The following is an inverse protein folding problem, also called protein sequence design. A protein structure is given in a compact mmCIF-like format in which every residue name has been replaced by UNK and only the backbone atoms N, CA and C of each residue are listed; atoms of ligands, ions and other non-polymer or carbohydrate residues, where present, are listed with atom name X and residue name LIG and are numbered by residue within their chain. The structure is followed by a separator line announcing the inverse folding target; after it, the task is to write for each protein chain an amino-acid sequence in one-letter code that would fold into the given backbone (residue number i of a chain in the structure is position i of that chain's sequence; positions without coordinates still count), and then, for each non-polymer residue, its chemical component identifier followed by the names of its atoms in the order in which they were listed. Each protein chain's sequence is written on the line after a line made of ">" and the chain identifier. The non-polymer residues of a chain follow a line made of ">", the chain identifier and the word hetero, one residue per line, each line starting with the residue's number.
data_IF_649785431659
#
_entry.id   IF_649785431659
#
_cell.length_a   1.000
_cell.length_b   1.000
_cell.length_c   1.000
_cell.angle_alpha   90.00
_cell.angle_beta   90.00
_cell.angle_gamma   90.00
#
_symmetry.space_group_name_H-M   'P 1'
#
loop_
_entity.id
_entity.type
_entity.pdbx_description
1 polymer ?
#
# COMPACT_ATOMS: atom_id res chain seq x y z
N UNK A 1 4.37 19.26 47.33
CA UNK A 1 3.12 18.86 46.79
C UNK A 1 2.69 18.43 46.29
N UNK A 2 1.91 17.74 46.81
CA UNK A 2 0.77 16.29 46.14
C UNK A 2 0.09 16.32 45.03
N UNK A 3 0.82 16.48 43.59
CA UNK A 3 0.39 16.56 42.25
C UNK A 3 0.04 15.12 41.38
N UNK A 4 -0.75 14.43 42.52
CA UNK A 4 -1.67 13.11 41.93
C UNK A 4 -2.76 13.36 41.66
N UNK A 5 -2.65 12.62 40.37
CA UNK A 5 -4.16 11.98 39.55
C UNK A 5 -5.56 12.42 40.90
N UNK A 6 -6.73 13.15 41.01
CA UNK A 6 -7.72 12.69 41.40
C UNK A 6 -8.13 10.74 41.44
N UNK A 7 -8.38 10.82 42.89
CA UNK A 7 -8.37 9.44 42.83
C UNK A 7 -9.80 8.91 42.74
N UNK A 8 -10.37 7.46 42.50
CA UNK A 8 -11.92 7.84 42.60
C UNK A 8 -12.40 8.13 44.20
N UNK A 9 -12.01 8.12 45.14
CA UNK A 9 -12.35 8.77 46.04
C UNK A 9 -12.39 10.15 46.34
N UNK A 10 -11.72 10.59 45.84
CA UNK A 10 -11.83 11.81 45.27
C UNK A 10 -12.69 12.44 44.38
N UNK A 11 -13.14 11.74 43.46
CA UNK A 11 -14.22 11.99 42.69
C UNK A 11 -15.80 11.81 43.69
N UNK A 12 -16.05 11.10 44.23
CA UNK A 12 -16.91 10.58 45.09
C UNK A 12 -17.55 11.46 45.91
N UNK A 13 -16.25 11.66 46.63
CA UNK A 13 -16.41 13.33 47.78
C UNK A 13 -16.66 14.27 46.87
N UNK A 14 -16.32 14.84 45.87
CA UNK A 14 -16.54 15.91 44.97
C UNK A 14 -17.77 16.32 44.44
N UNK A 15 -18.35 14.75 44.28
CA UNK A 15 -19.89 14.47 43.53
C UNK A 15 -21.05 15.16 45.13
N UNK A 16 -20.30 14.11 46.00
CA UNK A 16 -20.96 14.48 47.87
C UNK A 16 -21.48 15.95 47.89
N UNK A 17 -20.48 16.64 47.78
CA UNK A 17 -20.15 18.15 48.13
C UNK A 17 -20.50 18.97 47.47
N UNK A 18 -20.71 18.88 46.10
CA UNK A 18 -21.58 19.60 45.23
C UNK A 18 -23.15 19.54 44.98
N UNK A 19 -23.22 18.00 45.47
CA UNK A 19 -24.73 18.11 45.94
C UNK A 19 -25.15 19.16 47.46
N UNK A 20 -24.36 18.62 48.52
CA UNK A 20 -24.20 19.75 49.32
C UNK A 20 -24.44 21.21 48.96
N UNK A 21 -23.96 21.73 47.66
CA UNK A 21 -23.88 23.16 46.89
C UNK A 21 -22.65 23.66 47.89
N UNK A 22 -21.47 23.06 48.09
CA UNK A 22 -20.09 23.75 48.53
C UNK A 22 -19.66 24.18 47.27
N UNK A 23 -19.13 24.97 47.10
CA UNK A 23 -17.87 26.01 46.28
C UNK A 23 -16.70 25.31 45.42
N UNK A 24 -16.33 25.01 45.00
CA UNK A 24 -15.24 24.71 44.10
C UNK A 24 -13.11 24.87 45.06
N UNK A 25 -13.80 26.13 45.34
CA UNK A 25 -12.09 26.41 46.11
C UNK A 25 -12.81 25.58 47.93
N UNK A 26 -13.54 25.23 48.44
CA UNK A 26 -13.99 24.78 49.40
C UNK A 26 -13.43 23.36 48.94
N UNK A 27 -14.22 22.70 48.24
CA UNK A 27 -13.45 21.37 47.65
C UNK A 27 -12.23 21.01 47.88
N UNK A 28 -11.67 22.40 46.83
CA UNK A 28 -10.01 21.62 46.25
C UNK A 28 -9.36 22.03 48.36
N UNK A 29 -9.66 22.96 49.25
CA UNK A 29 -8.92 22.81 50.23
C UNK A 29 -9.20 21.63 50.81
N UNK A 30 -10.27 21.33 51.22
CA UNK A 30 -10.98 19.91 51.39
C UNK A 30 -9.95 18.86 51.13
N UNK A 31 -9.82 18.76 49.81
CA UNK A 31 -8.70 17.47 49.23
C UNK A 31 -7.46 17.68 49.26
N UNK A 32 -6.95 18.92 49.78
CA UNK A 32 -5.67 19.31 49.21
C UNK A 32 -5.18 19.47 47.81
N UNK A 33 -5.97 19.97 47.15
CA UNK A 33 -5.60 20.42 45.96
C UNK A 33 -6.08 21.31 45.43
N UNK A 34 -5.20 22.23 43.99
CA UNK A 34 -6.23 23.11 43.31
C UNK A 34 -7.11 23.48 42.85
N UNK A 35 -7.68 24.79 43.28
CA UNK A 35 -9.49 24.82 43.03
C UNK A 35 -9.49 24.72 41.72
N UNK A 36 -8.12 25.12 40.79
CA UNK A 36 -8.00 24.77 39.07
C UNK A 36 -8.21 23.39 38.79
N UNK A 37 -7.79 22.61 39.59
CA UNK A 37 -8.12 21.02 39.65
C UNK A 37 -9.91 20.60 39.46
N UNK A 38 -9.86 20.98 40.71
CA UNK A 38 -11.59 20.95 40.66
C UNK A 38 -12.36 21.27 39.75
N UNK A 39 -11.99 22.56 39.57
CA UNK A 39 -12.73 22.91 38.17
C UNK A 39 -13.05 22.80 37.07
N UNK A 40 -11.73 22.08 36.81
CA UNK A 40 -11.62 21.78 35.36
C UNK A 40 -12.13 20.31 34.80
N UNK A 41 -12.04 19.54 36.19
CA UNK A 41 -12.83 18.22 36.63
C UNK A 41 -13.94 18.27 36.56
N UNK A 42 -14.55 19.30 37.05
CA UNK A 42 -16.29 19.19 37.27
C UNK A 42 -16.82 20.01 36.05
N UNK A 43 -16.16 20.66 35.26
CA UNK A 43 -16.67 21.11 34.11
C UNK A 43 -16.20 20.60 32.62
N UNK A 44 -15.39 19.01 32.89
CA UNK A 44 -15.34 18.45 31.82
C UNK A 44 -15.78 17.19 32.07
N UNK A 45 -16.70 16.68 32.78
CA UNK A 45 -17.35 15.46 33.50
C UNK A 45 -18.58 15.78 34.45
N UNK A 46 -19.29 16.53 33.96
CA UNK A 46 -20.47 17.27 34.15
C UNK A 46 -21.25 17.00 33.41
N UNK A 47 -22.89 16.56 33.34
CA UNK A 47 -23.76 16.50 32.01
C UNK A 47 -25.10 17.25 32.81
N UNK A 48 -25.98 17.12 31.66
CA UNK A 48 -27.22 17.85 32.46
C UNK A 48 -27.95 17.71 33.79
N UNK A 49 -27.33 16.75 34.50
CA UNK A 49 -28.45 16.26 35.74
C UNK A 49 -27.18 16.51 37.18
N UNK A 50 -26.30 17.01 36.40
CA UNK A 50 -24.66 17.41 37.87
C UNK A 50 -23.53 16.23 37.14
N UNK A 51 -22.66 16.16 38.31
CA UNK A 51 -21.21 16.12 38.55
C UNK A 51 -21.24 14.35 38.41
N UNK A 52 -20.84 13.67 37.30
CA UNK A 52 -20.66 12.38 37.04
C UNK A 52 -19.51 11.60 37.40
N UNK A 53 -19.25 11.19 38.91
CA UNK A 53 -18.00 10.46 39.58
C UNK A 53 -17.87 9.05 38.93
N UNK A 54 -18.61 8.53 38.94
CA UNK A 54 -18.45 6.88 38.33
C UNK A 54 -18.01 7.07 36.58
N UNK A 55 -18.60 8.07 35.77
CA UNK A 55 -18.12 8.25 34.45
C UNK A 55 -16.69 9.43 34.55
N UNK A 56 -16.52 10.29 35.75
CA UNK A 56 -15.16 10.82 35.61
C UNK A 56 -14.35 9.41 35.86
N UNK A 57 -14.43 8.53 36.24
CA UNK A 57 -12.96 7.24 36.64
C UNK A 57 -12.91 6.27 35.81
N UNK A 58 -14.46 6.17 34.86
CA UNK A 58 -14.12 5.33 33.54
C UNK A 58 -13.58 6.31 32.25
N UNK A 59 -13.60 7.54 32.59
CA UNK A 59 -13.26 8.51 31.37
C UNK A 59 -11.40 8.75 32.02
N UNK A 60 -11.31 8.38 33.16
CA UNK A 60 -9.80 9.07 33.89
C UNK A 60 -9.35 7.58 33.86
N UNK A 61 -9.66 6.28 33.52
CA UNK A 61 -9.35 4.76 33.00
C UNK A 61 -8.84 4.56 31.89
N UNK A 62 -10.35 5.35 31.26
CA UNK A 62 -9.65 4.93 29.48
C UNK A 62 -8.48 5.81 29.00
N UNK A 63 -8.53 6.95 29.71
CA UNK A 63 -7.30 7.90 29.17
C UNK A 63 -5.91 7.41 29.61
N UNK A 64 -5.94 6.59 30.97
CA UNK A 64 -4.62 6.13 31.33
C UNK A 64 -4.68 4.74 30.52
N UNK A 65 -5.72 3.99 30.37
CA UNK A 65 -5.36 2.75 29.36
C UNK A 65 -5.45 2.96 27.45
N UNK A 66 -5.35 4.05 27.22
CA UNK A 66 -4.72 4.68 25.75
C UNK A 66 -3.22 5.59 26.42
N UNK A 67 -3.00 5.63 27.21
CA UNK A 67 -1.60 5.95 27.69
C UNK A 67 -0.86 4.37 27.85
N UNK A 68 -1.73 3.78 28.40
CA UNK A 68 -0.76 2.13 28.95
C UNK A 68 -0.35 1.22 27.79
N UNK A 69 -0.89 1.61 26.45
CA UNK A 69 -0.39 0.66 24.97
C UNK A 69 0.89 0.91 24.85
N UNK A 70 1.24 2.36 25.39
CA UNK A 70 2.63 3.28 25.04
C UNK A 70 3.61 2.19 26.12
N UNK A 71 3.42 1.47 27.31
CA UNK A 71 4.37 1.30 28.16
C UNK A 71 3.82 -0.06 28.66
N UNK A 72 2.96 -1.12 28.50
CA UNK A 72 2.98 -1.98 29.18
C UNK A 72 3.47 -3.05 27.71
N UNK A 73 4.21 -2.60 26.62
CA UNK A 73 5.09 -3.41 26.27
C UNK A 73 6.34 -3.45 26.11
N UNK A 74 6.73 -3.23 27.52
CA UNK A 74 8.51 -2.75 28.58
C UNK A 74 8.03 -3.56 29.55
N UNK A 75 8.72 -4.68 29.81
CA UNK A 75 9.06 -5.45 30.88
C UNK A 75 10.03 -6.56 30.15
N UNK A 76 11.25 -6.39 30.51
CA UNK A 76 12.41 -6.52 29.61
C UNK A 76 12.15 -8.43 28.84
N UNK A 77 11.25 -8.66 27.73
CA UNK A 77 12.33 -9.69 27.10
C UNK A 77 13.08 -9.43 25.59
N UNK A 78 14.30 -8.70 25.82
CA UNK A 78 15.35 -9.00 24.48
C UNK A 78 15.32 -8.02 23.53
N UNK A 79 15.88 -6.65 23.17
CA UNK A 79 15.43 -5.47 22.02
C UNK A 79 15.87 -6.37 20.49
N UNK A 80 15.89 -7.79 20.16
CA UNK A 80 16.01 -8.17 19.31
C UNK A 80 14.80 -7.53 18.26
N UNK A 81 13.52 -7.69 18.10
CA UNK A 81 12.49 -6.83 17.17
C UNK A 81 12.77 -5.59 17.12
N UNK A 82 13.14 -4.87 18.07
CA UNK A 82 12.98 -3.25 18.02
C UNK A 82 14.30 -2.95 17.10
N UNK A 83 15.35 -3.74 17.34
CA UNK A 83 16.64 -3.38 16.58
C UNK A 83 16.59 -4.52 15.36
N UNK A 84 16.16 -5.01 15.33
CA UNK A 84 15.89 -5.97 14.03
C UNK A 84 15.13 -4.95 12.97
N UNK A 85 14.12 -4.12 13.37
CA UNK A 85 12.84 -3.38 12.54
C UNK A 85 13.69 -2.19 12.30
N UNK A 86 14.18 -2.10 13.18
CA UNK A 86 15.70 -0.84 12.82
C UNK A 86 16.55 -0.96 11.38
N UNK A 87 17.16 -1.80 11.86
CA UNK A 87 18.02 -2.30 10.54
C UNK A 87 16.92 -2.60 9.40
N UNK A 88 16.31 -3.46 9.77
CA UNK A 88 15.27 -4.02 8.18
C UNK A 88 15.24 -2.09 7.68
N UNK A 89 14.93 -1.36 8.41
CA UNK A 89 13.99 0.31 8.07
C UNK A 89 15.42 1.01 7.39
N UNK A 90 16.26 1.22 8.15
CA UNK A 90 18.02 1.90 7.46
C UNK A 90 18.29 0.44 6.06
N UNK A 91 18.10 -0.73 5.79
CA UNK A 91 18.93 -1.26 4.84
C UNK A 91 17.81 -1.56 3.79
N UNK A 92 16.07 -1.32 4.31
CA UNK A 92 15.34 -1.02 3.11
C UNK A 92 15.48 0.33 2.62
N UNK A 93 15.30 1.36 3.27
CA UNK A 93 15.87 2.82 3.01
C UNK A 93 16.92 3.10 1.89
N UNK A 94 18.01 2.36 2.24
CA UNK A 94 19.44 2.23 1.85
C UNK A 94 19.06 1.93 0.23
N UNK A 95 18.48 0.48 0.05
CA UNK A 95 17.90 0.05 -1.14
C UNK A 95 16.74 1.28 -1.99
N UNK A 96 16.07 1.90 -1.70
CA UNK A 96 15.24 2.97 -2.23
C UNK A 96 16.04 3.87 -2.59
N UNK A 97 17.09 4.71 -1.43
CA UNK A 97 17.84 5.75 -2.14
C UNK A 97 18.80 5.47 -3.41
N UNK A 98 19.02 3.82 -3.44
CA UNK A 98 20.18 3.55 -4.47
C UNK A 98 18.98 3.54 -5.54
N UNK A 99 17.33 3.92 -6.05
CA UNK A 99 16.65 4.09 -6.98
C UNK A 99 16.31 5.41 -6.85
N UNK A 100 16.88 6.65 -6.76
CA UNK A 100 16.96 8.19 -6.38
C UNK A 100 16.27 8.89 -5.75
N UNK A 101 15.47 8.13 -4.71
CA UNK A 101 14.55 8.35 -3.94
C UNK A 101 15.46 9.38 -2.57
N UNK A 102 15.57 10.08 -1.79
CA UNK A 102 16.22 11.12 -1.46
C UNK A 102 16.16 10.35 0.37
N UNK A 103 17.53 9.90 1.02
CA UNK A 103 17.66 9.00 1.96
C UNK A 103 16.82 9.62 3.06
N UNK A 104 16.61 10.74 3.64
CA UNK A 104 15.04 10.72 4.77
C UNK A 104 13.68 10.71 4.29
N UNK A 105 13.78 11.24 2.99
CA UNK A 105 12.34 10.58 2.41
C UNK A 105 12.33 8.64 2.44
N UNK A 106 13.06 8.12 2.04
CA UNK A 106 13.15 6.64 2.18
C UNK A 106 13.17 5.96 3.77
N UNK A 107 13.39 6.53 4.27
CA UNK A 107 13.61 6.65 5.64
C UNK A 107 12.16 6.33 6.11
N UNK A 108 11.32 7.69 5.96
CA UNK A 108 10.40 7.71 6.70
C UNK A 108 9.03 7.31 6.02
N UNK A 109 9.28 7.10 4.33
CA UNK A 109 8.76 6.36 4.02
C UNK A 109 8.29 4.64 4.46
N UNK A 110 9.38 4.27 4.60
CA UNK A 110 9.83 2.50 5.03
C UNK A 110 9.21 2.62 6.40
N UNK A 111 9.87 3.99 7.09
CA UNK A 111 8.94 3.62 8.70
C UNK A 111 7.68 3.79 8.72
N UNK A 112 6.41 4.33 7.94
CA UNK A 112 5.22 4.49 7.65
C UNK A 112 4.86 2.92 7.08
N UNK A 113 5.31 2.16 6.46
CA UNK A 113 4.99 1.38 5.59
C UNK A 113 5.36 0.00 6.40
N UNK A 114 6.05 0.00 7.50
CA UNK A 114 6.71 -1.09 8.10
C UNK A 114 5.67 -1.29 10.08
N UNK A 115 5.01 -0.32 9.98
CA UNK A 115 4.19 0.64 11.25
C UNK A 115 2.82 -0.40 11.69
N UNK A 116 2.72 -1.16 12.80
CA UNK A 116 1.77 -2.21 12.84
C UNK A 116 0.46 -1.23 12.59
N UNK A 117 -0.20 0.00 13.13
CA UNK A 117 -0.99 0.62 13.18
C UNK A 117 -1.51 1.14 11.63
N UNK A 118 -0.72 1.20 10.36
CA UNK A 118 -0.85 1.77 9.48
C UNK A 118 -0.64 3.19 8.99
N UNK A 119 -0.43 3.93 10.14
CA UNK A 119 -0.48 5.75 10.54
C UNK A 119 0.43 5.86 11.25
N UNK A 120 1.47 7.08 11.33
CA UNK A 120 2.29 7.54 12.34
C UNK A 120 2.12 9.37 12.30
N UNK A 121 2.24 9.95 13.45
CA UNK A 121 2.20 11.37 13.92
C UNK A 121 3.61 12.20 13.17
N UNK A 122 3.55 12.91 13.14
CA UNK A 122 5.19 13.85 12.97
C UNK A 122 5.51 13.10 14.46
N UNK A 123 5.44 13.36 15.12
CA UNK A 123 6.21 13.04 16.55
C UNK A 123 6.40 12.05 16.48
N UNK A 124 5.66 11.26 16.37
CA UNK A 124 6.04 9.73 16.09
C UNK A 124 7.10 8.70 15.07
N UNK A 125 7.24 9.82 14.34
CA UNK A 125 8.24 9.75 12.95
C UNK A 125 9.90 10.33 13.23
N UNK A 126 9.38 11.29 14.15
CA UNK A 126 11.17 11.90 15.30
C UNK A 126 11.24 10.91 16.11
N UNK A 127 10.62 10.46 17.00
CA UNK A 127 10.84 9.84 17.90
C UNK A 127 11.78 8.05 17.38
N UNK A 128 10.84 7.51 16.12
CA UNK A 128 11.33 6.73 15.85
C UNK A 128 12.81 6.63 14.69
N UNK A 129 12.68 7.78 13.97
CA UNK A 129 13.90 8.05 12.97
C UNK A 129 14.85 8.63 13.69
N UNK A 130 14.61 9.23 14.90
CA UNK A 130 15.91 9.64 15.59
C UNK A 130 16.24 11.24 15.05
N UNK A 131 15.47 11.85 14.45
CA UNK A 131 15.68 13.06 13.58
C UNK A 131 15.14 14.38 14.00
N UNK A 132 15.34 15.26 13.59
CA UNK A 132 14.95 16.61 13.78
C UNK A 132 13.26 16.98 13.59
N UNK A 133 12.50 17.92 14.00
CA UNK A 133 10.88 18.09 13.13
C UNK A 133 10.93 18.17 11.95
N UNK A 134 11.38 19.58 11.46
CA UNK A 134 12.36 19.78 10.51
C UNK A 134 12.57 18.51 9.30
N UNK A 135 13.24 18.34 9.71
CA UNK A 135 13.70 16.79 8.70
C UNK A 135 12.26 16.17 8.88
N UNK A 136 11.93 15.72 9.36
CA UNK A 136 10.41 14.93 9.10
C UNK A 136 9.32 15.85 8.07
N UNK A 137 9.04 16.98 8.46
CA UNK A 137 7.86 17.94 7.49
C UNK A 137 8.98 17.94 6.32
N UNK A 138 10.03 18.56 5.58
CA UNK A 138 10.67 18.17 4.14
C UNK A 138 10.44 17.32 4.32
N UNK A 139 10.89 15.78 4.48
CA UNK A 139 11.07 14.64 3.90
C UNK A 139 9.26 14.24 3.56
N UNK A 140 8.70 14.70 4.60
CA UNK A 140 6.64 14.20 4.22
C UNK A 140 6.54 14.92 3.48
N UNK A 141 6.56 16.57 2.94
CA UNK A 141 6.23 17.63 2.30
C UNK A 141 6.75 16.90 0.67
N UNK A 142 8.05 15.81 0.56
CA UNK A 142 8.37 15.81 -0.45
C UNK A 142 7.63 14.33 -1.03
N UNK A 143 7.68 13.54 0.07
CA UNK A 143 6.61 12.48 -0.06
C UNK A 143 5.30 12.75 -0.50
N UNK A 144 4.69 13.79 -0.09
CA UNK A 144 3.20 13.82 -0.25
C UNK A 144 3.22 14.66 -1.94
N UNK A 145 4.35 15.59 -2.38
CA UNK A 145 4.50 16.20 -3.60
C UNK A 145 4.38 14.90 -4.91
N UNK A 146 4.84 13.57 -3.89
CA UNK A 146 5.01 12.56 -4.81
C UNK A 146 3.68 11.69 -4.75
N UNK A 147 2.94 11.98 -4.36
CA UNK A 147 1.70 11.34 -3.58
C UNK A 147 2.09 9.92 -3.00
N UNK A 148 2.68 9.79 -2.54
CA UNK A 148 3.26 8.63 -1.85
C UNK A 148 2.78 8.32 -0.31
N UNK A 149 2.27 9.48 0.31
CA UNK A 149 2.21 9.75 1.56
C UNK A 149 0.77 11.00 1.52
N UNK A 150 -0.54 10.38 1.96
CA UNK A 150 -1.10 11.30 2.29
C UNK A 150 -1.43 11.62 3.85
N UNK A 151 -1.87 13.03 4.19
CA UNK A 151 -2.80 13.15 5.48
C UNK A 151 -3.93 13.14 5.63
N UNK A 152 -4.06 11.95 6.64
CA UNK A 152 -5.20 11.75 7.17
C UNK A 152 -5.72 12.72 8.31
N UNK A 153 -6.49 13.68 8.35
CA UNK A 153 -7.50 14.52 9.32
C UNK A 153 -8.55 13.52 9.94
N UNK A 154 -8.01 12.14 10.58
CA UNK A 154 -8.75 11.24 11.16
C UNK A 154 -9.48 12.52 12.72
N UNK A 155 -10.41 12.41 12.77
CA UNK A 155 -11.50 13.07 14.15
C UNK A 155 -10.56 13.29 15.45
N UNK A 156 -9.65 13.26 15.55
CA UNK A 156 -8.83 14.25 16.56
C UNK A 156 -7.64 15.12 15.85
N UNK A 157 -7.47 16.15 16.57
CA UNK A 157 -6.65 17.06 16.83
C UNK A 157 -4.94 17.22 16.50
N UNK A 158 -4.23 15.87 15.84
CA UNK A 158 -2.88 15.30 15.05
C UNK A 158 -2.87 14.99 14.06
N UNK A 159 -2.40 15.48 12.54
CA UNK A 159 -2.26 15.40 11.27
C UNK A 159 -1.50 13.63 11.27
N UNK A 160 -2.09 12.30 10.77
CA UNK A 160 -1.14 11.46 10.35
C UNK A 160 -1.28 11.52 9.49
N UNK A 161 -0.19 10.79 9.09
CA UNK A 161 0.38 10.09 7.78
C UNK A 161 0.01 8.70 7.54
N UNK A 162 -0.07 8.56 6.08
CA UNK A 162 -0.81 6.95 5.83
C UNK A 162 -0.16 6.64 4.80
N UNK A 163 0.70 6.00 3.80
CA UNK A 163 0.53 5.63 2.75
C UNK A 163 -0.33 4.92 2.30
N UNK A 164 -0.98 5.56 0.90
CA UNK A 164 -1.67 4.56 0.30
C UNK A 164 -1.75 3.30 0.03
N UNK A 165 -2.57 2.58 -0.19
CA UNK A 165 -2.69 0.98 -1.04
C UNK A 165 -2.44 0.93 -1.76
N UNK A 166 -2.57 2.21 -2.75
CA UNK A 166 -2.06 2.52 -4.33
C UNK A 166 -0.95 3.27 -4.51
N UNK A 167 0.14 3.64 -3.64
CA UNK A 167 0.90 4.70 -3.45
C UNK A 167 2.22 3.66 -4.62
N UNK A 168 2.45 2.44 -4.55
CA UNK A 168 3.36 2.06 -5.81
C UNK A 168 3.03 2.07 -6.94
N UNK A 169 1.46 1.80 -6.85
CA UNK A 169 1.39 1.92 -8.54
C UNK A 169 1.24 3.43 -8.82
N UNK A 170 0.92 4.66 -8.47
CA UNK A 170 0.52 5.71 -8.42
C UNK A 170 2.43 6.28 -8.53
N UNK A 171 3.38 5.78 -8.45
CA UNK A 171 4.71 6.28 -8.06
C UNK A 171 5.39 5.76 -9.67
N UNK A 172 5.01 4.16 -9.90
CA UNK A 172 5.08 3.29 -10.79
C UNK A 172 4.99 3.64 -12.56
N UNK A 173 3.34 4.29 -12.34
CA UNK A 173 2.86 5.31 -13.11
C UNK A 173 3.89 6.65 -13.40
N UNK A 174 4.16 7.13 -12.58
CA UNK A 174 4.50 8.67 -12.60
C UNK A 174 5.92 8.64 -13.27
N UNK A 175 6.73 7.28 -12.71
CA UNK A 175 8.08 7.19 -13.43
C UNK A 175 7.75 6.75 -15.19
N UNK A 176 6.49 6.05 -15.01
CA UNK A 176 6.41 5.63 -16.48
C UNK A 176 6.11 7.19 -17.49
N UNK A 177 5.82 7.93 -17.05
CA UNK A 177 5.28 9.16 -17.90
C UNK A 177 6.88 10.13 -17.91
N UNK A 178 7.81 9.95 -16.95
CA UNK A 178 8.85 10.67 -17.07
C UNK A 178 9.44 9.76 -17.91
N UNK A 179 9.05 8.58 -18.17
CA UNK A 179 10.16 7.89 -19.16
C UNK A 179 9.41 8.10 -20.74
N UNK A 180 8.44 8.32 -20.82
CA UNK A 180 7.90 8.82 -22.40
C UNK A 180 8.01 10.11 -23.02
N UNK A 181 7.87 11.03 -21.56
CA UNK A 181 8.26 12.34 -22.01
C UNK A 181 9.85 12.40 -22.55
N UNK A 182 10.86 11.96 -21.97
CA UNK A 182 12.03 11.73 -22.30
C UNK A 182 11.93 10.75 -24.09
N UNK A 183 11.82 10.23 -24.04
CA UNK A 183 11.40 9.64 -25.38
C UNK A 183 10.57 10.48 -26.50
N UNK A 184 9.71 11.57 -25.79
CA UNK A 184 9.01 12.42 -27.01
C UNK A 184 10.32 14.11 -27.05
N UNK A 185 10.65 14.29 -26.01
CA UNK A 185 12.28 14.80 -26.26
C UNK A 185 12.80 14.21 -27.07
N UNK A 186 13.40 12.96 -26.87
CA UNK A 186 14.61 12.19 -28.22
C UNK A 186 14.28 12.32 -29.72
N UNK A 187 12.76 12.52 -29.70
CA UNK A 187 11.54 12.07 -30.77
C UNK A 187 12.10 14.04 -31.33
N UNK A 188 11.75 14.83 -30.80
CA UNK A 188 11.89 16.08 -30.85
C UNK A 188 13.41 16.62 -31.51
N UNK A 189 14.17 15.99 -30.89
CA UNK A 189 15.62 16.38 -31.11
C UNK A 189 16.08 15.62 -32.68
N UNK A 190 15.51 14.53 -32.75
CA UNK A 190 15.94 14.02 -34.47
C UNK A 190 15.25 14.73 -35.38
N UNK A 191 14.14 15.35 -35.10
CA UNK A 191 13.66 16.61 -36.49
C UNK A 191 14.48 17.77 -36.14
N UNK A 192 15.15 18.00 -35.09
CA UNK A 192 16.00 18.87 -35.01
C UNK A 192 17.61 18.91 -35.82
N UNK A 193 18.12 17.51 -35.04
CA UNK A 193 19.34 17.34 -35.90
C UNK A 193 19.61 16.51 -36.35
N UNK A 194 18.45 15.72 -37.44
CA UNK A 194 17.97 15.09 -38.63
C UNK A 194 18.50 13.78 -38.00
N UNK A 195 17.38 12.78 -38.56
CA UNK A 195 17.64 11.76 -38.33
C UNK A 195 18.57 10.67 -39.22
N UNK A 196 19.63 11.34 -40.42
CA UNK A 196 20.49 10.84 -40.67
C UNK A 196 22.01 10.63 -39.83
N UNK A 197 21.91 11.90 -39.11
CA UNK A 197 23.05 12.54 -38.60
C UNK A 197 23.42 11.45 -37.28
N UNK A 198 25.18 11.19 -36.82
CA UNK A 198 25.20 9.95 -35.81
C UNK A 198 24.71 10.69 -34.00
N UNK A 199 24.09 12.35 -34.08
CA UNK A 199 23.21 12.43 -32.96
C UNK A 199 21.50 11.92 -32.90
N UNK A 200 21.02 12.08 -34.35
CA UNK A 200 20.05 11.48 -34.76
C UNK A 200 20.16 10.06 -34.02
N UNK A 201 21.11 9.26 -34.51
CA UNK A 201 20.86 7.65 -34.45
C UNK A 201 21.17 7.57 -33.27
N UNK A 202 22.09 8.37 -32.80
CA UNK A 202 22.01 8.23 -30.78
C UNK A 202 20.58 8.46 -30.22
N UNK A 203 19.35 9.49 -30.78
CA UNK A 203 18.37 9.86 -30.09
C UNK A 203 17.56 8.76 -30.48
N UNK A 204 17.61 8.19 -31.73
CA UNK A 204 16.59 7.03 -32.06
C UNK A 204 16.35 5.90 -31.09
N UNK A 205 17.89 5.58 -30.66
CA UNK A 205 18.03 4.64 -29.96
C UNK A 205 17.71 5.03 -28.35
N UNK A 206 17.47 6.20 -27.99
CA UNK A 206 17.43 6.38 -26.65
C UNK A 206 15.59 6.62 -26.85
N UNK A 207 14.93 7.35 -27.68
CA UNK A 207 13.90 7.32 -28.15
C UNK A 207 13.02 5.59 -27.98
N UNK A 208 13.55 4.63 -28.37
CA UNK A 208 13.37 3.38 -28.61
C UNK A 208 13.59 2.77 -27.46
N UNK A 209 14.17 2.60 -26.82
CA UNK A 209 14.73 2.28 -25.15
C UNK A 209 13.41 2.78 -24.51
N UNK A 210 13.38 4.01 -24.27
CA UNK A 210 12.53 4.90 -23.56
C UNK A 210 11.26 4.51 -23.30
N UNK A 211 10.49 3.83 -24.84
CA UNK A 211 9.24 3.76 -25.57
C UNK A 211 8.80 2.44 -24.90
N UNK A 212 9.60 2.15 -25.26
CA UNK A 212 9.48 0.07 -24.68
C UNK A 212 9.48 0.18 -23.16
N UNK A 213 10.59 1.02 -22.46
CA UNK A 213 9.77 0.88 -20.94
C UNK A 213 8.91 1.32 -20.84
N UNK A 214 8.40 2.57 -21.16
CA UNK A 214 7.13 3.15 -20.74
C UNK A 214 5.66 1.96 -21.62
N UNK A 215 6.36 1.06 -22.16
CA UNK A 215 5.07 0.48 -23.01
C UNK A 215 4.89 -1.36 -22.11
N UNK A 216 6.08 -1.39 -21.49
CA UNK A 216 6.23 -2.58 -19.84
C UNK A 216 5.33 -1.98 -18.58
N UNK A 217 5.35 -0.66 -18.86
CA UNK A 217 5.05 -0.13 -17.29
C UNK A 217 3.53 0.50 -17.45
N UNK A 218 3.44 1.11 -18.09
CA UNK A 218 2.05 1.48 -18.35
C UNK A 218 1.33 0.14 -18.76
N UNK A 219 1.72 -1.16 -19.00
CA UNK A 219 0.97 -2.68 -18.57
C UNK A 219 0.31 -2.68 -17.64
N UNK A 220 0.82 -2.11 -16.17
CA UNK A 220 0.19 -2.62 -15.07
C UNK A 220 -0.77 -1.81 -14.53
N UNK A 221 -1.16 -0.95 -15.57
CA UNK A 221 -2.64 -0.28 -14.91
C UNK A 221 -4.09 -1.00 -14.69
N UNK A 222 -3.85 -2.16 -14.33
CA UNK A 222 -4.74 -2.92 -13.23
C UNK A 222 -4.90 -2.76 -11.88
N UNK A 223 -5.64 -2.66 -11.46
CA UNK A 223 -5.58 -3.13 -10.00
C UNK A 223 -5.32 -4.65 -9.72
N UNK A 224 -4.44 -5.06 -9.26
CA UNK A 224 -3.92 -6.00 -8.63
C UNK A 224 -5.10 -7.69 -8.40
N UNK A 225 -6.35 -6.74 -7.84
CA UNK A 225 -7.47 -7.82 -8.16
C UNK A 225 -8.30 -7.89 -9.46
N UNK A 226 -7.87 -6.88 -10.48
CA UNK A 226 -8.30 -7.54 -12.07
C UNK A 226 -7.38 -8.09 -12.75
N UNK A 227 -5.71 -8.02 -11.97
CA UNK A 227 -5.07 -9.02 -13.01
C UNK A 227 -5.18 -10.19 -12.75
N UNK A 228 -5.22 -10.38 -11.23
CA UNK A 228 -5.89 -11.87 -10.70
C UNK A 228 -7.11 -12.60 -10.91
N UNK A 229 -8.03 -11.54 -11.35
CA UNK A 229 -9.53 -11.79 -11.75
C UNK A 229 -8.87 -12.33 -13.34
N UNK A 230 -8.53 -12.00 -14.10
CA UNK A 230 -7.60 -12.19 -15.50
C UNK A 230 -7.33 -13.80 -15.47
N UNK A 231 -5.73 -13.88 -14.83
CA UNK A 231 -5.61 -14.89 -14.34
C UNK A 231 -6.56 -16.12 -14.00
N UNK A 232 -7.49 -15.74 -13.22
CA UNK A 232 -8.21 -16.57 -12.52
C UNK A 232 -9.34 -17.47 -13.72
N UNK A 233 -9.54 -16.46 -14.53
CA UNK A 233 -10.41 -16.44 -15.71
C UNK A 233 -9.56 -17.62 -16.67
N UNK A 234 -8.43 -17.07 -16.75
CA UNK A 234 -7.39 -17.86 -17.77
C UNK A 234 -7.42 -19.67 -17.12
N UNK A 235 -6.89 -19.87 -16.07
CA UNK A 235 -6.95 -20.90 -15.00
C UNK A 235 -8.25 -21.89 -15.16
N UNK A 236 -9.03 -21.13 -15.49
CA UNK A 236 -10.67 -21.35 -15.25
C UNK A 236 -10.80 -22.09 -16.83
N UNK A 237 -10.70 -21.71 -17.69
CA UNK A 237 -10.77 -22.00 -19.40
C UNK A 237 -9.58 -23.11 -19.39
N UNK A 238 -8.09 -22.93 -18.52
CA UNK A 238 -7.64 -23.87 -18.96
C UNK A 238 -7.90 -25.29 -18.75
N UNK A 239 -8.64 -25.11 -16.90
CA UNK A 239 -8.93 -26.20 -16.82
C UNK A 239 -10.18 -26.67 -17.41
N UNK A 240 -10.71 -26.32 -17.86
CA UNK A 240 -12.26 -26.57 -18.63
C UNK A 240 -11.96 -27.42 -20.03
N UNK A 241 -10.65 -27.10 -20.43
CA UNK A 241 -10.48 -27.49 -21.44
C UNK A 241 -11.31 -27.85 -22.88
N UNK A 242 -12.62 -26.73 -22.64
CA UNK A 242 -13.50 -26.34 -23.89
C UNK A 242 -14.34 -25.34 -23.72
N UNK A 243 -14.73 -24.63 -24.93
CA UNK A 243 -15.16 -23.36 -24.64
C UNK A 243 -15.85 -23.15 -23.67
N UNK A 244 -16.13 -21.94 -23.20
CA UNK A 244 -17.14 -21.14 -21.78
C UNK A 244 -16.96 -20.21 -22.63
N UNK A 245 -18.81 -20.12 -22.58
CA UNK A 245 -19.29 -18.28 -22.34
C UNK A 245 -19.10 -17.54 -20.72
N UNK A 246 -18.95 -16.66 -20.74
CA UNK A 246 -19.28 -15.43 -19.71
C UNK A 246 -20.09 -15.89 -18.91
N UNK A 247 -21.46 -16.51 -19.22
CA UNK A 247 -22.14 -16.85 -18.03
C UNK A 247 -21.93 -18.10 -17.44
N UNK A 248 -21.09 -19.02 -18.32
CA UNK A 248 -20.40 -20.33 -17.59
C UNK A 248 -19.46 -19.99 -16.56
N UNK A 249 -18.88 -18.98 -17.10
CA UNK A 249 -17.71 -18.35 -15.84
C UNK A 249 -18.06 -18.34 -15.29
N UNK A 250 -18.88 -16.76 -15.08
CA UNK A 250 -19.93 -16.88 -13.72
C UNK A 250 -20.28 -17.49 -12.84
N UNK A 251 -21.10 -18.29 -13.55
CA UNK A 251 -21.91 -19.31 -12.81
C UNK A 251 -20.44 -20.63 -11.85
N UNK A 252 -19.48 -21.23 -13.16
CA UNK A 252 -18.09 -21.71 -12.41
C UNK A 252 -17.26 -21.17 -11.25
N UNK A 253 -17.22 -19.77 -11.29
CA UNK A 253 -16.55 -19.07 -10.14
C UNK A 253 -17.48 -18.43 -9.32
N UNK A 254 -18.77 -18.56 -8.94
CA UNK A 254 -19.45 -17.90 -8.48
C UNK A 254 -19.23 -16.58 -8.20
N UNK A 255 -19.30 -16.01 -9.46
CA UNK A 255 -18.92 -14.40 -9.94
C UNK A 255 -20.32 -13.69 -10.70
N UNK A 256 -20.02 -12.00 -9.93
CA UNK A 256 -21.25 -11.22 -10.64
C UNK A 256 -20.50 -11.36 -12.42
N UNK A 257 -21.58 -11.27 -13.17
CA UNK A 257 -20.95 -11.62 -14.58
C UNK A 257 -20.44 -9.66 -15.42
N UNK A 258 -20.05 -8.65 -14.11
CA UNK A 258 -19.92 -7.82 -14.33
C UNK A 258 -18.02 -7.47 -14.32
N UNK A 259 -17.81 -8.68 -13.35
CA UNK A 259 -16.49 -8.67 -12.62
C UNK A 259 -15.80 -9.67 -14.14
N UNK A 260 -16.63 -10.90 -14.54
CA UNK A 260 -16.43 -11.47 -15.29
C UNK A 260 -15.67 -11.10 -16.71
N UNK A 261 -16.88 -10.20 -17.54
CA UNK A 261 -16.93 -8.93 -18.08
C UNK A 261 -15.48 -8.31 -18.06
N UNK A 262 -15.53 -7.70 -17.12
CA UNK A 262 -13.93 -7.13 -16.76
C UNK A 262 -12.92 -7.82 -17.08
N UNK A 263 -12.86 -8.99 -16.22
CA UNK A 263 -11.66 -9.78 -16.65
C UNK A 263 -11.17 -9.94 -17.69
N UNK A 264 -12.07 -10.48 -18.45
CA UNK A 264 -12.38 -10.67 -20.15
C UNK A 264 -11.55 -9.62 -21.04
N UNK A 265 -12.11 -8.03 -20.92
CA UNK A 265 -11.88 -7.43 -21.47
C UNK A 265 -10.37 -6.96 -20.79
N UNK A 266 -9.72 -6.82 -19.93
CA UNK A 266 -8.66 -6.82 -19.56
C UNK A 266 -7.79 -7.77 -20.25
N UNK A 267 -8.16 -8.86 -20.39
CA UNK A 267 -7.09 -10.09 -21.22
C UNK A 267 -7.11 -9.64 -22.47
N UNK A 268 -8.39 -8.88 -22.99
CA UNK A 268 -8.59 -8.60 -24.49
C UNK A 268 -7.26 -7.14 -24.51
N UNK A 269 -7.06 -6.30 -23.68
CA UNK A 269 -6.25 -4.96 -23.51
C UNK A 269 -5.16 -5.20 -23.67
N UNK A 270 -4.66 -6.56 -22.74
CA UNK A 270 -3.04 -6.70 -22.40
C UNK A 270 -2.96 -7.94 -22.45
N UNK A 271 -3.14 -8.81 -23.75
CA UNK A 271 -2.38 -10.26 -24.33
C UNK A 271 -1.31 -10.62 -23.74
N UNK A 272 -0.40 -9.83 -22.60
CA UNK A 272 0.83 -10.70 -21.83
C UNK A 272 0.46 -11.09 -20.09
N UNK A 273 -0.77 -10.83 -20.06
CA UNK A 273 -1.39 -11.13 -18.53
C UNK A 273 -1.84 -12.60 -18.59
N UNK A 274 -2.23 -12.96 -19.93
CA UNK A 274 -2.56 -14.70 -20.00
C UNK A 274 -1.03 -15.39 -20.77
N UNK A 275 0.15 -14.58 -20.88
CA UNK A 275 1.00 -15.27 -20.99
C UNK A 275 2.08 -16.54 -20.41
N UNK A 276 2.16 -17.86 -20.93
CA UNK A 276 2.32 -17.81 -21.94
C UNK A 276 0.64 -18.52 -23.09
N UNK A 277 -0.66 -18.01 -23.01
CA UNK A 277 -1.58 -18.15 -23.16
C UNK A 277 -1.98 -17.36 -23.82
N UNK A 278 -3.02 -17.29 -25.41
CA UNK A 278 -3.81 -16.43 -25.98
C UNK A 278 -5.01 -16.83 -25.18
N UNK A 279 -6.10 -15.91 -24.64
CA UNK A 279 -7.45 -16.06 -24.69
C UNK A 279 -8.20 -15.48 -26.11
N UNK A 280 -9.01 -16.44 -26.89
CA UNK A 280 -9.37 -16.13 -28.11
C UNK A 280 -10.84 -16.66 -28.17
N UNK A 281 -11.42 -15.22 -28.35
CA UNK A 281 -13.36 -15.42 -28.66
C UNK A 281 -13.50 -16.50 -29.69
N UNK A 282 -14.14 -17.32 -29.45
CA UNK A 282 -14.88 -18.47 -30.62
C UNK A 282 -16.07 -17.88 -30.88
N UNK A 283 -16.72 -18.74 -31.83
CA UNK A 283 -17.81 -18.13 -32.11
C UNK A 283 -19.46 -18.21 -30.95
N UNK A 284 -20.53 -17.76 -31.02
CA UNK A 284 -21.69 -18.16 -30.04
C UNK A 284 -20.99 -17.31 -28.88
N UNK A 285 -19.91 -16.18 -28.79
CA UNK A 285 -19.77 -15.66 -27.29
C UNK A 285 -19.28 -16.43 -26.80
N UNK A 286 -18.13 -17.61 -27.12
CA UNK A 286 -17.93 -18.35 -26.35
C UNK A 286 -15.57 -18.00 -26.35
N UNK A 287 -15.39 -18.31 -25.21
CA UNK A 287 -13.70 -17.87 -25.18
C UNK A 287 -13.00 -19.59 -24.76
N UNK A 288 -12.31 -19.52 -25.72
CA UNK A 288 -11.26 -20.83 -25.48
C UNK A 288 -9.71 -20.38 -25.08
N UNK A 289 -8.75 -21.16 -24.79
CA UNK A 289 -7.60 -20.71 -24.37
C UNK A 289 -6.52 -21.61 -25.52
N UNK A 290 -5.46 -20.59 -26.47
CA UNK A 290 -4.87 -21.37 -26.88
C UNK A 290 -3.44 -20.53 -26.65
N UNK A 291 -2.03 -21.85 -27.01
CA UNK A 291 -0.60 -21.46 -27.11
C UNK A 291 -0.67 -20.14 -28.15
N UNK A 292 0.08 -18.92 -27.25
CA UNK A 292 0.43 -17.49 -28.08
C UNK A 292 0.70 -18.11 -29.56
N UNK A 293 0.36 -17.95 -30.46
CA UNK A 293 1.41 -18.02 -32.17
C UNK A 293 2.64 -17.04 -32.42
N UNK A 294 3.25 -16.14 -31.63
CA UNK A 294 4.30 -15.56 -31.70
C UNK A 294 5.49 -16.31 -30.61
N UNK A 295 4.83 -17.12 -30.24
CA UNK A 295 5.72 -17.59 -28.73
C UNK A 295 6.66 -19.00 -29.44
N UNK A 296 6.20 -19.45 -30.89
CA UNK A 296 6.72 -20.58 -31.11
C UNK A 296 6.86 -20.46 -32.61
N UNK A 297 8.57 -20.59 -33.21
CA UNK A 297 8.15 -20.92 -34.99
C UNK A 297 7.54 -21.45 -35.36
N UNK A 298 6.64 -21.71 -36.51
CA UNK A 298 6.15 -22.83 -37.30
C UNK A 298 6.83 -23.60 -37.29
N UNK A 299 8.06 -23.65 -37.45
CA UNK A 299 8.94 -25.29 -37.67
C UNK A 299 8.63 -25.76 -35.82
N UNK A 300 8.89 -24.88 -35.00
CA UNK A 300 8.85 -25.58 -33.77
C UNK A 300 7.61 -25.71 -33.33
N UNK A 301 6.46 -25.36 -33.81
CA UNK A 301 5.02 -26.23 -33.84
C UNK A 301 5.01 -27.18 -34.59
N UNK A 302 5.46 -27.57 -35.53
CA UNK A 302 5.86 -28.52 -36.74
C UNK A 302 5.96 -29.73 -35.64
N UNK A 303 7.55 -29.50 -35.26
CA UNK A 303 8.24 -30.50 -34.62
C UNK A 303 7.42 -31.04 -33.71
N UNK A 304 6.86 -30.21 -32.63
CA UNK A 304 5.83 -30.77 -31.30
C UNK A 304 4.16 -31.17 -31.86
N UNK A 305 4.41 -31.35 -33.12
CA UNK A 305 2.89 -32.12 -33.30
C UNK A 305 3.13 -33.43 -34.20
N UNK A 306 4.61 -32.79 -34.94
CA UNK A 306 4.90 -34.48 -35.78
C UNK A 306 5.50 -34.94 -34.29
N UNK A 307 4.84 -36.13 -33.88
CA UNK A 307 5.47 -37.49 -33.18
C UNK A 307 6.80 -37.72 -33.20
N UNK A 308 7.40 -38.42 -32.52
CA UNK A 308 9.33 -39.28 -32.95
C UNK A 308 8.33 -40.09 -34.42
N UNK A 309 9.58 -39.64 -35.10
CA UNK A 309 9.39 -40.97 -36.11
C UNK A 309 9.54 -42.10 -35.86
N UNK A 310 9.24 -43.36 -35.70
CA UNK A 310 9.84 -44.54 -34.77
C UNK A 310 10.96 -44.75 -36.07
N UNK A 311 11.43 -44.98 -35.19
CA UNK A 311 13.52 -45.30 -35.61
C UNK A 311 13.09 -46.73 -36.64
N UNK A 312 13.76 -46.32 -37.75
CA UNK A 312 13.80 -47.56 -39.05
C UNK A 312 15.11 -48.09 -38.01
N UNK A 313 14.48 -49.73 -37.71
CA UNK A 313 15.29 -50.48 -37.07
C UNK A 313 16.67 -50.92 -38.40
N UNK A 314 17.66 -50.97 -37.75
CA UNK A 314 18.68 -51.47 -38.75
C UNK A 314 18.90 -52.96 -39.16
N UNK A 315 18.65 -53.12 -40.01
CA UNK A 315 18.57 -54.66 -41.06
C UNK A 315 19.56 -55.11 -39.86
N UNK A 316 19.06 -56.52 -39.80
CA UNK A 316 20.01 -57.63 -39.09
C UNK A 316 20.32 -58.26 -40.02
N UNK A 317 21.59 -58.26 -40.41
CA UNK A 317 22.81 -58.83 -40.90
C UNK A 317 22.65 -60.63 -40.61
N UNK A 318 21.85 -61.43 -41.52
CA UNK A 318 22.07 -63.31 -41.44
C UNK A 318 23.08 -63.56 -42.51
N UNK A 319 24.42 -63.76 -42.77
CA UNK A 319 24.82 -65.11 -43.02
C UNK A 319 24.17 -65.85 -43.70
#
# INVERSE_FOLDING_TARGET
>A
MPGGRLTHEDRRQIASWLAEGLGYAEIGRRLGRPTSTISREVARNSAAGGYLADHAQHSAGRRARRRSPLQAAQSPADGEPAESVRVFVERFAALLAGTGLPRMPARVFVCLLTTGPGSLTSAELVRRLQVSPASVSKAVGYLEAMELVRRDQDTGRRERYVVGDDVWLRALVADTGAHAEVAAAARHGIEIFGAGTPAGLRLERMARFFTWISGQMNGGGLTEAAAGDALTVVAALVHAARPLTAADLAAALDWPAPRVAAAVDAIGRRPDLADPLAVERAGHGTYVVAPRPDRLSPAQREALTVGPRPDCQPASRSS
#
